data_IF_244220538707
#
_entry.id   IF_244220538707
#
_cell.length_a   1.000
_cell.length_b   1.000
_cell.length_c   1.000
_cell.angle_alpha   90.00
_cell.angle_beta   90.00
_cell.angle_gamma   90.00
#
_symmetry.space_group_name_H-M   'P 1'
#
loop_
_entity.id
_entity.type
_entity.pdbx_description
1 polymer ?
#
# COMPACT_ATOMS: atom_id res chain seq x y z
N UNK A 1 10.62 0.91 -16.35
CA UNK A 1 8.78 1.18 -16.70
C UNK A 1 8.77 2.22 -17.92
N UNK A 2 6.90 1.62 -18.81
CA UNK A 2 6.28 2.43 -19.68
C UNK A 2 5.55 3.64 -19.40
N UNK A 3 5.96 4.36 -20.28
CA UNK A 3 5.31 5.80 -20.20
C UNK A 3 3.44 5.50 -19.94
N UNK A 4 3.32 4.50 -20.58
CA UNK A 4 1.21 3.61 -20.98
C UNK A 4 1.29 3.56 -19.73
N UNK A 5 2.53 2.60 -18.69
CA UNK A 5 1.88 2.06 -17.33
C UNK A 5 1.31 3.55 -16.54
N UNK A 6 2.27 4.40 -16.44
CA UNK A 6 2.00 5.17 -15.59
C UNK A 6 0.96 6.12 -15.98
N UNK A 7 0.87 6.50 -17.42
CA UNK A 7 -0.30 6.92 -17.47
C UNK A 7 -1.66 5.99 -17.21
N UNK A 8 -1.89 5.32 -17.30
CA UNK A 8 -3.17 3.55 -16.43
C UNK A 8 -2.64 4.00 -15.33
N UNK A 9 -1.66 4.09 -14.46
CA UNK A 9 -1.73 4.49 -13.15
C UNK A 9 -2.17 5.74 -12.54
N UNK A 10 -1.88 6.89 -12.97
CA UNK A 10 -2.43 8.27 -12.93
C UNK A 10 -4.21 8.21 -13.43
N UNK A 11 -4.51 7.19 -13.95
CA UNK A 11 -5.89 7.56 -14.35
C UNK A 11 -6.28 8.34 -15.54
N UNK A 12 -5.52 8.26 -16.57
CA UNK A 12 -5.25 9.05 -17.93
C UNK A 12 -6.30 7.91 -18.85
N UNK A 13 -7.01 8.80 -19.60
CA UNK A 13 -7.02 7.70 -20.97
C UNK A 13 -5.91 7.00 -21.55
N UNK A 14 -5.90 5.56 -21.82
CA UNK A 14 -4.93 4.89 -22.10
C UNK A 14 -6.06 4.22 -22.90
N UNK A 15 -5.51 3.59 -24.48
CA UNK A 15 -6.11 2.33 -24.81
C UNK A 15 -5.42 1.53 -25.53
N UNK A 16 -6.45 0.26 -25.28
CA UNK A 16 -5.81 -1.29 -24.91
C UNK A 16 -4.60 -1.69 -25.97
N UNK A 17 -4.69 -1.40 -27.14
CA UNK A 17 -3.70 -1.20 -27.69
C UNK A 17 -2.21 -0.54 -26.95
N UNK A 18 -1.96 -0.07 -26.34
CA UNK A 18 -1.40 0.82 -25.94
C UNK A 18 -0.51 0.05 -24.17
N UNK A 19 -1.71 -0.38 -23.43
CA UNK A 19 -1.77 -1.54 -22.45
C UNK A 19 -1.08 -2.74 -23.05
N UNK A 20 -1.09 -3.12 -23.90
CA UNK A 20 -0.67 -4.53 -24.72
C UNK A 20 1.40 -4.12 -24.93
N UNK A 21 1.85 -3.14 -24.90
CA UNK A 21 3.25 -2.56 -25.24
C UNK A 21 3.79 -2.23 -24.20
N UNK A 22 3.62 -2.42 -22.80
CA UNK A 22 4.39 -2.56 -21.64
C UNK A 22 5.18 -3.74 -21.51
N UNK A 23 6.54 -3.12 -21.49
CA UNK A 23 7.92 -4.00 -22.21
C UNK A 23 8.59 -4.92 -20.65
N UNK A 24 8.04 -4.31 -19.34
CA UNK A 24 8.35 -4.37 -17.86
C UNK A 24 7.75 -4.91 -17.39
N UNK A 25 7.00 -6.07 -17.46
CA UNK A 25 5.93 -6.44 -15.92
C UNK A 25 6.34 -6.94 -14.84
N UNK A 26 7.60 -7.19 -14.37
CA UNK A 26 8.46 -7.47 -13.10
C UNK A 26 8.69 -6.60 -12.53
N UNK A 27 8.41 -5.33 -13.63
CA UNK A 27 8.78 -3.84 -12.22
C UNK A 27 7.64 -3.77 -11.69
N UNK A 28 6.28 -3.63 -12.79
CA UNK A 28 4.76 -3.46 -12.72
C UNK A 28 4.29 -4.49 -11.30
N UNK A 29 4.55 -5.19 -11.11
CA UNK A 29 4.42 -6.28 -9.83
C UNK A 29 4.96 -5.93 -9.06
N UNK A 30 6.47 -5.22 -9.40
CA UNK A 30 7.56 -4.98 -8.27
C UNK A 30 6.95 -3.83 -7.04
N UNK A 31 6.10 -2.76 -8.15
CA UNK A 31 5.63 -1.69 -7.39
C UNK A 31 4.37 -1.83 -6.69
N UNK A 32 3.25 -2.65 -7.50
CA UNK A 32 1.99 -3.11 -6.73
C UNK A 32 2.33 -3.90 -5.77
N UNK A 33 2.86 -4.86 -5.43
CA UNK A 33 3.27 -5.39 -4.27
C UNK A 33 4.12 -4.45 -3.18
N UNK A 34 4.84 -3.94 -3.57
CA UNK A 34 5.50 -2.85 -2.55
C UNK A 34 3.92 -2.00 -2.08
N UNK A 35 3.57 -1.50 -2.98
CA UNK A 35 2.28 -0.65 -2.51
C UNK A 35 1.47 -1.51 -1.66
N UNK A 36 1.58 -2.52 -1.84
CA UNK A 36 0.52 -3.21 -0.49
C UNK A 36 1.10 -3.57 0.32
N UNK A 37 2.23 -4.10 -0.24
CA UNK A 37 3.07 -4.65 1.24
C UNK A 37 3.13 -3.10 2.53
N UNK A 38 3.71 -1.69 1.89
CA UNK A 38 3.48 -0.38 2.81
C UNK A 38 2.32 -0.35 3.56
N UNK A 39 1.00 -0.57 2.88
CA UNK A 39 -0.39 -0.35 3.04
C UNK A 39 -0.30 -1.31 3.93
N UNK A 40 -0.24 -2.53 4.22
CA UNK A 40 -0.37 -3.72 5.05
C UNK A 40 0.18 -3.47 6.43
N UNK A 41 1.76 -3.50 5.84
CA UNK A 41 2.61 -3.05 7.29
C UNK A 41 1.91 -1.94 8.14
N UNK A 42 1.86 -0.88 7.14
CA UNK A 42 0.90 0.62 8.02
C UNK A 42 0.35 0.29 9.05
N UNK A 43 -0.92 -0.73 8.43
CA UNK A 43 -2.02 -0.65 9.19
C UNK A 43 -2.00 -1.68 10.38
N UNK A 44 -1.15 -3.03 10.31
CA UNK A 44 -0.44 -3.91 10.52
C UNK A 44 0.64 -3.00 12.71
N UNK A 45 1.39 -2.30 11.79
CA UNK A 45 1.83 -1.95 12.89
C UNK A 45 1.42 -0.64 13.55
N UNK A 46 0.38 0.13 12.86
CA UNK A 46 -0.52 1.47 13.59
C UNK A 46 -1.35 0.86 14.41
N UNK A 47 -1.67 -0.39 14.32
CA UNK A 47 -2.70 -1.46 15.10
C UNK A 47 -2.08 -1.91 16.56
N UNK A 48 -0.64 -2.46 16.37
CA UNK A 48 0.28 -3.33 17.35
C UNK A 48 1.02 -2.14 18.11
N UNK A 49 1.01 -1.41 17.49
CA UNK A 49 1.86 0.31 18.37
C UNK A 49 1.08 0.25 19.82
N UNK A 50 -0.21 0.75 19.86
CA UNK A 50 -0.72 0.89 20.87
C UNK A 50 -1.31 -0.54 21.44
N UNK A 51 -1.31 -1.36 20.65
CA UNK A 51 -1.81 -3.00 21.56
C UNK A 51 -0.75 -3.41 22.54
N UNK A 52 0.75 -3.04 21.80
CA UNK A 52 1.94 -3.32 22.70
C UNK A 52 2.20 -2.69 24.01
N UNK A 53 1.72 -1.17 24.12
CA UNK A 53 1.97 -0.50 25.29
C UNK A 53 0.83 -0.89 26.09
N UNK A 54 -0.06 -0.91 25.40
CA UNK A 54 -1.78 -1.56 26.61
C UNK A 54 -1.43 -2.68 27.23
N UNK A 55 -0.60 -3.90 26.59
CA UNK A 55 -0.38 -4.98 27.03
C UNK A 55 0.82 -5.79 27.97
N UNK A 56 1.81 -4.75 27.17
CA UNK A 56 3.36 -4.51 27.82
C UNK A 56 3.35 -3.16 28.92
N UNK A 57 2.80 -2.34 29.24
CA UNK A 57 2.68 -1.45 29.60
C UNK A 57 2.18 -1.50 31.20
N UNK A 58 3.27 -1.99 32.30
CA UNK A 58 2.97 -2.15 33.94
C UNK A 58 1.38 -1.00 33.96
N UNK A 59 0.56 -1.36 35.15
CA UNK A 59 -1.11 -1.16 34.87
C UNK A 59 -1.04 0.47 35.30
N UNK A 60 0.04 0.98 35.84
CA UNK A 60 0.02 2.39 36.22
C UNK A 60 0.30 3.65 35.73
N UNK A 61 0.98 3.04 34.16
CA UNK A 61 0.62 4.44 32.91
C UNK A 61 -1.24 4.18 32.92
N UNK A 62 -1.57 5.58 33.10
CA UNK A 62 -2.53 6.26 32.50
C UNK A 62 -2.23 5.92 30.99
N UNK A 63 -3.77 5.96 30.67
CA UNK A 63 -3.80 5.60 28.71
C UNK A 63 -4.36 7.29 28.68
N UNK A 64 -3.00 7.98 28.29
CA UNK A 64 -2.90 9.54 27.69
C UNK A 64 -3.25 9.05 25.71
N UNK A 65 -4.19 9.98 25.58
CA UNK A 65 -4.83 10.01 23.99
C UNK A 65 -3.37 10.76 23.54
N UNK A 66 -2.47 11.22 24.06
CA UNK A 66 -0.90 11.74 23.26
C UNK A 66 0.04 10.63 22.64
N UNK A 67 0.04 9.47 23.84
CA UNK A 67 0.98 8.26 24.22
C UNK A 67 0.40 7.42 23.23
N UNK A 68 -1.05 7.22 23.32
CA UNK A 68 -1.55 6.14 22.46
C UNK A 68 -1.31 6.65 21.22
N UNK A 69 -1.50 8.16 20.40
CA UNK A 69 -1.24 8.65 19.31
C UNK A 69 -0.02 8.89 18.44
N UNK A 70 1.16 8.66 19.62
CA UNK A 70 2.53 8.73 18.72
C UNK A 70 2.90 7.52 18.70
N UNK A 71 2.21 6.07 19.84
CA UNK A 71 2.59 5.04 19.12
C UNK A 71 1.81 4.15 17.85
N UNK A 72 0.78 4.35 17.85
CA UNK A 72 -0.02 4.68 16.35
C UNK A 72 0.65 5.00 15.48
N UNK A 73 1.37 6.17 15.16
CA UNK A 73 2.16 6.43 14.35
C UNK A 73 3.41 6.01 14.27
N UNK A 74 4.26 6.05 15.24
CA UNK A 74 5.29 5.27 15.27
C UNK A 74 5.33 3.82 14.92
N UNK A 75 4.30 2.71 15.21
CA UNK A 75 4.37 1.86 14.81
C UNK A 75 4.25 1.73 13.32
N UNK A 76 3.09 3.02 12.98
CA UNK A 76 2.30 2.88 11.57
C UNK A 76 3.36 2.95 10.67
N UNK A 77 4.79 3.88 11.23
CA UNK A 77 5.55 4.27 10.06
C UNK A 77 6.81 2.71 9.94
N UNK A 78 7.10 2.03 11.15
CA UNK A 78 8.38 1.26 11.18
C UNK A 78 7.32 0.05 10.22
N UNK A 79 6.22 -0.23 10.71
CA UNK A 79 5.16 -1.06 9.60
C UNK A 79 4.99 -0.82 8.17
N UNK A 80 4.94 0.73 7.82
CA UNK A 80 5.15 0.92 6.71
C UNK A 80 6.74 0.49 6.08
N UNK A 81 7.95 0.95 6.57
CA UNK A 81 8.99 0.83 6.46
C UNK A 81 9.08 -0.73 6.15
N UNK A 82 9.30 -1.15 7.17
CA UNK A 82 9.22 -2.82 6.94
C UNK A 82 8.32 -3.08 5.95
N UNK A 83 7.53 -2.96 4.92
CA UNK A 83 6.54 -3.22 4.11
C UNK A 83 7.12 -3.04 2.92
N UNK A 84 7.65 -1.33 2.82
CA UNK A 84 8.83 -1.08 1.65
C UNK A 84 9.89 -1.82 1.37
N UNK A 85 10.74 -2.63 2.61
CA UNK A 85 11.42 -3.71 2.20
C UNK A 85 11.11 -4.74 1.64
N UNK A 86 10.26 -5.22 2.57
CA UNK A 86 9.65 -6.74 1.98
C UNK A 86 9.00 -6.83 0.77
N UNK A 87 8.49 -5.62 0.20
CA UNK A 87 7.72 -5.54 -1.00
C UNK A 87 8.30 -6.37 -2.25
N UNK A 88 9.77 -5.56 -2.04
CA UNK A 88 11.06 -5.75 -3.32
C UNK A 88 11.31 -7.37 -2.54
N UNK A 89 11.36 -7.55 -1.84
CA UNK A 89 11.96 -9.18 -1.44
C UNK A 89 10.60 -9.93 -1.80
N UNK A 90 9.52 -9.99 -1.74
CA UNK A 90 8.31 -11.13 -1.72
C UNK A 90 8.22 -10.81 -3.65
N UNK A 91 8.50 -9.81 -3.91
CA UNK A 91 8.30 -9.82 -5.69
C UNK A 91 9.77 -10.76 -5.95
N UNK A 92 10.83 -10.58 -5.51
CA UNK A 92 11.90 -11.44 -5.91
C UNK A 92 11.52 -12.69 -5.85
N UNK A 93 11.31 -13.06 -4.55
CA UNK A 93 10.89 -14.23 -4.54
C UNK A 93 8.98 -14.77 -5.20
N UNK A 94 8.89 -14.48 -5.16
CA UNK A 94 7.21 -14.34 -6.51
C UNK A 94 7.69 -14.66 -7.42
N UNK A 95 8.76 -14.44 -8.33
CA UNK A 95 9.05 -14.03 -9.64
C UNK A 95 10.23 -15.25 -9.78
N UNK A 96 11.24 -15.44 -9.41
CA UNK A 96 11.51 -16.65 -9.50
C UNK A 96 10.80 -17.81 -9.26
N UNK A 97 10.07 -17.92 -8.95
CA UNK A 97 8.75 -19.02 -9.08
C UNK A 97 7.66 -19.17 -9.62
N UNK A 98 7.92 -18.19 -10.76
CA UNK A 98 6.92 -18.32 -11.37
C UNK A 98 7.26 -18.10 -13.37
N UNK A 99 6.37 -18.17 -14.34
CA UNK A 99 6.62 -18.68 -15.29
C UNK A 99 6.38 -17.26 -15.79
N UNK A 100 7.70 -16.98 -17.16
CA UNK A 100 7.18 -15.35 -17.98
C UNK A 100 5.84 -15.17 -17.96
N UNK A 101 5.17 -16.35 -18.94
CA UNK A 101 3.83 -15.77 -19.26
C UNK A 101 2.59 -15.59 -18.21
N UNK A 102 3.39 -16.43 -16.93
CA UNK A 102 2.67 -15.93 -15.96
C UNK A 102 2.50 -14.72 -14.73
N UNK A 103 3.57 -14.03 -14.96
CA UNK A 103 3.75 -12.71 -14.90
C UNK A 103 3.54 -12.25 -15.50
N UNK A 104 3.18 -12.34 -16.79
CA UNK A 104 2.56 -11.37 -17.87
C UNK A 104 0.59 -11.26 -17.85
N UNK A 105 0.59 -12.80 -17.57
CA UNK A 105 -0.87 -12.22 -16.96
C UNK A 105 -1.70 -11.80 -15.87
N UNK A 106 -0.50 -12.17 -14.75
CA UNK A 106 -1.34 -11.44 -13.78
C UNK A 106 -0.54 -9.63 -14.13
N UNK A 107 0.17 -9.44 -14.17
CA UNK A 107 0.56 -8.03 -14.98
C UNK A 107 -0.95 -7.76 -15.85
N UNK A 108 -1.21 -8.19 -16.66
CA UNK A 108 -2.46 -8.14 -17.88
C UNK A 108 -3.83 -7.52 -17.05
N UNK A 109 -3.70 -8.92 -16.08
CA UNK A 109 -5.06 -8.77 -15.25
C UNK A 109 -5.40 -7.22 -14.16
N UNK A 110 -4.09 -7.07 -13.09
CA UNK A 110 -3.86 -5.72 -12.59
C UNK A 110 -4.14 -4.12 -13.50
N UNK A 111 -3.70 -4.10 -14.74
CA UNK A 111 -3.83 -3.50 -15.64
C UNK A 111 -5.39 -3.00 -16.11
N UNK A 112 -6.38 -4.22 -15.96
CA UNK A 112 -7.76 -4.15 -15.71
C UNK A 112 -8.33 -3.88 -14.85
N UNK A 113 -8.09 -4.95 -13.59
CA UNK A 113 -8.52 -4.53 -12.54
C UNK A 113 -8.70 -3.02 -12.25
N UNK A 114 -9.71 -2.48 -12.38
CA UNK A 114 -10.05 -0.82 -11.99
C UNK A 114 -10.00 -0.79 -10.34
N UNK A 115 -10.32 -1.98 -9.80
CA UNK A 115 -10.63 -1.42 -8.47
C UNK A 115 -9.23 -1.74 -7.48
N UNK A 116 -8.69 -2.77 -7.93
CA UNK A 116 -7.16 -2.71 -7.35
C UNK A 116 -6.08 -1.30 -8.10
N UNK A 117 -6.45 -0.78 -9.15
CA UNK A 117 -5.84 0.31 -9.54
C UNK A 117 -5.95 1.58 -8.86
N UNK A 118 -7.63 1.78 -8.66
CA UNK A 118 -8.44 2.87 -7.88
C UNK A 118 -7.31 2.80 -6.19
N UNK A 119 -7.41 1.45 -5.53
CA UNK A 119 -6.54 1.53 -4.48
C UNK A 119 -5.25 1.85 -4.50
N UNK A 120 -4.11 1.13 -4.97
CA UNK A 120 -3.11 1.94 -5.72
C UNK A 120 -3.20 3.38 -5.64
N UNK A 121 -3.88 3.95 -6.22
CA UNK A 121 -4.38 5.71 -6.73
C UNK A 121 -4.31 6.15 -5.36
N UNK A 122 -5.83 5.78 -4.48
CA UNK A 122 -6.69 6.04 -3.51
C UNK A 122 -4.95 6.05 -2.75
N UNK A 123 -4.07 5.11 -2.11
CA UNK A 123 -3.48 5.46 -1.34
C UNK A 123 -2.23 5.86 -1.54
N UNK A 124 -1.52 6.59 -2.36
CA UNK A 124 -0.87 7.09 -2.92
C UNK A 124 -1.13 8.44 -2.69
N UNK A 125 -2.40 9.02 -3.25
CA UNK A 125 -3.32 10.13 -3.13
C UNK A 125 -3.12 11.11 -1.81
N UNK A 126 -3.80 9.58 -0.73
CA UNK A 126 -4.34 9.77 0.84
C UNK A 126 -2.97 10.32 1.29
N UNK A 127 -1.82 8.75 1.06
CA UNK A 127 -0.80 8.98 1.76
C UNK A 127 -0.20 10.11 1.53
N UNK A 128 -0.08 10.99 0.37
CA UNK A 128 0.81 12.49 0.02
C UNK A 128 -0.23 13.14 0.50
N UNK A 129 -1.56 13.19 0.44
CA UNK A 129 -2.27 14.56 1.05
C UNK A 129 -2.00 14.62 2.55
N UNK A 130 -2.33 13.19 3.35
CA UNK A 130 -1.66 13.24 4.66
C UNK A 130 -0.87 13.78 4.95
N UNK A 131 0.64 13.27 4.50
CA UNK A 131 1.67 13.66 4.85
C UNK A 131 2.08 15.53 4.45
N UNK A 132 1.49 15.84 3.66
CA UNK A 132 1.33 17.23 3.93
C UNK A 132 0.53 18.08 4.73
N UNK A 133 -0.13 17.86 5.16
CA UNK A 133 -1.12 18.22 6.02
C UNK A 133 -0.67 17.95 7.27
N UNK A 134 -0.18 16.85 7.70
CA UNK A 134 -0.16 16.36 9.43
C UNK A 134 0.69 15.46 9.48
N UNK A 135 2.41 15.92 8.47
CA UNK A 135 3.18 14.42 8.45
C UNK A 135 2.96 13.45 8.40
N UNK A 136 4.02 13.02 9.02
CA UNK A 136 4.17 11.26 9.63
C UNK A 136 2.78 10.85 9.69
N UNK A 137 1.77 11.49 10.75
CA UNK A 137 0.18 11.26 11.44
C UNK A 137 -0.63 11.49 10.10
N UNK A 138 -0.59 12.31 9.15
CA UNK A 138 -1.42 12.17 7.98
C UNK A 138 -1.36 11.14 7.24
N UNK A 139 -0.17 10.60 7.08
CA UNK A 139 0.91 9.94 6.21
C UNK A 139 0.11 8.58 6.67
N UNK A 140 0.18 8.14 7.94
CA UNK A 140 -0.55 6.52 8.13
C UNK A 140 -2.19 6.37 8.29
N UNK A 141 -2.55 7.91 8.78
CA UNK A 141 -4.06 7.64 8.64
C UNK A 141 -4.70 7.60 7.48
N UNK A 142 -3.94 8.71 6.57
CA UNK A 142 -3.95 8.47 4.95
C UNK A 142 -4.44 6.96 4.57
N UNK A 143 -2.96 6.33 4.80
CA UNK A 143 -2.93 5.22 4.14
C UNK A 143 -3.89 4.01 4.87
N UNK A 144 -4.15 4.08 5.90
CA UNK A 144 -5.10 3.44 7.04
C UNK A 144 -6.85 3.55 5.96
N UNK A 145 -7.01 4.83 6.06
CA UNK A 145 -8.31 5.15 5.53
C UNK A 145 -8.34 4.60 4.10
N UNK A 146 -7.60 4.67 3.06
CA UNK A 146 -7.62 4.56 2.02
C UNK A 146 -7.54 2.64 2.14
N UNK A 147 -6.71 2.18 2.82
CA UNK A 147 -6.83 0.77 2.75
C UNK A 147 -8.12 0.64 3.37
N UNK A 148 -8.76 0.91 4.31
CA UNK A 148 -10.07 0.64 4.90
C UNK A 148 -11.23 0.84 3.93
N UNK A 149 -11.30 2.31 3.24
CA UNK A 149 -12.53 2.87 2.26
C UNK A 149 -12.40 1.67 1.21
N UNK A 150 -11.32 1.15 0.81
CA UNK A 150 -10.95 -0.07 -0.26
C UNK A 150 -11.66 -0.98 -0.09
N UNK A 151 -11.71 -1.51 1.20
CA UNK A 151 -12.51 -3.04 1.81
C UNK A 151 -14.06 -2.42 1.90
N UNK A 152 -14.05 -1.20 2.48
CA UNK A 152 -15.72 -1.13 2.70
C UNK A 152 -16.41 -0.66 1.30
N UNK A 153 -16.28 -0.15 0.31
CA UNK A 153 -16.40 0.30 -1.19
C UNK A 153 -16.53 -0.46 -1.71
N UNK A 154 -15.64 -1.90 -1.66
CA UNK A 154 -15.50 -2.95 -2.39
C UNK A 154 -16.47 -3.59 -2.19
N UNK A 155 -17.35 -3.62 -0.90
CA UNK A 155 -18.71 -4.42 -0.75
C UNK A 155 -20.13 -3.69 -1.12
N UNK A 156 -19.64 -2.99 -1.68
CA UNK A 156 -20.77 -1.77 -2.05
C UNK A 156 -21.53 -2.16 -3.46
N UNK A 157 -20.91 -2.85 -4.24
CA UNK A 157 -20.90 -3.10 -5.38
C UNK A 157 -21.10 -4.58 -5.59
#
# INVERSE_FOLDING_TARGET
>A
MSSYWFKNFCGLPVTDFELLKVPHPGAEFSIHVTLRSIQTGALLGSILGPLSTALFANTERRFDLRTVKSQFVSGGMQGALIGAVLGPCITWYSIRNMSTVALYDKCYKLRFDNQQLWLDRTTVISGAVGALSNGSLGFIVGLDLALVMSNLMGRAW
#
